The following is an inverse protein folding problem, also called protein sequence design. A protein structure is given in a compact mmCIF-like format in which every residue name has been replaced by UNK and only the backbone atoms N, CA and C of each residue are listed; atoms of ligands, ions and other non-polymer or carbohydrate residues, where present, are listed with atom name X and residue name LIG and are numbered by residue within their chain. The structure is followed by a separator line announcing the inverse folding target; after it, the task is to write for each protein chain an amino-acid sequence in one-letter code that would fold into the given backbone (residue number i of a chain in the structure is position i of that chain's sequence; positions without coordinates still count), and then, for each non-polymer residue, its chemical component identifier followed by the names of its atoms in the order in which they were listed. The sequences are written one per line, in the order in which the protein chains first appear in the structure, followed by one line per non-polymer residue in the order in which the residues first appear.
data_IF_595927309740
#
_entry.id   IF_595927309740
#
_cell.length_a   1.000
_cell.length_b   1.000
_cell.length_c   1.000
_cell.angle_alpha   90.00
_cell.angle_beta   90.00
_cell.angle_gamma   90.00
#
_symmetry.space_group_name_H-M   'P 1'
#
loop_
_entity.id
_entity.type
_entity.pdbx_description
1 polymer ?
#
# COMPACT_ATOMS: atom_id res chain seq x y z
N UNK A 1 -17.46 0.01 -5.68
CA UNK A 1 -17.14 -0.51 -6.57
C UNK A 1 -16.77 -1.81 -5.93
N UNK A 2 -17.00 -2.95 -6.24
CA UNK A 2 -17.09 -4.28 -5.22
C UNK A 2 -15.93 -4.96 -5.26
N UNK A 3 -15.57 -6.10 -4.52
CA UNK A 3 -13.91 -6.95 -4.95
C UNK A 3 -14.06 -7.58 -6.51
N UNK A 4 -14.67 -7.86 -6.93
CA UNK A 4 -15.43 -8.76 -8.35
C UNK A 4 -14.58 -7.65 -8.83
N UNK A 5 -15.27 -6.86 -9.54
CA UNK A 5 -15.29 -5.49 -10.39
C UNK A 5 -13.48 -5.05 -10.29
N UNK A 6 -12.85 -4.66 -8.78
CA UNK A 6 -11.66 -4.05 -8.48
C UNK A 6 -10.56 -5.13 -9.03
N UNK A 7 -10.89 -6.76 -9.05
CA UNK A 7 -10.26 -7.69 -9.15
C UNK A 7 -10.15 -7.55 -10.93
N UNK A 8 -11.28 -7.70 -11.47
CA UNK A 8 -11.33 -7.23 -12.93
C UNK A 8 -10.48 -6.37 -13.21
N UNK A 9 -10.35 -5.26 -12.80
CA UNK A 9 -9.61 -4.23 -13.57
C UNK A 9 -8.35 -4.17 -13.04
N UNK A 10 -7.86 -4.79 -12.10
CA UNK A 10 -6.07 -4.98 -11.98
C UNK A 10 -5.64 -6.61 -12.86
N UNK A 11 -6.40 -7.58 -12.87
CA UNK A 11 -6.06 -8.49 -14.03
C UNK A 11 -6.00 -7.71 -15.24
N UNK A 12 -7.24 -7.35 -15.99
CA UNK A 12 -7.04 -6.40 -17.23
C UNK A 12 -5.89 -5.45 -17.16
N UNK A 13 -5.99 -5.08 -16.56
CA UNK A 13 -4.73 -3.82 -16.19
C UNK A 13 -3.12 -4.72 -16.24
N UNK A 14 -2.78 -5.78 -15.70
CA UNK A 14 -1.93 -6.74 -15.23
C UNK A 14 -1.89 -7.25 -16.73
N UNK A 15 -2.69 -7.88 -17.51
CA UNK A 15 -2.69 -8.28 -19.00
C UNK A 15 -1.85 -6.87 -19.91
N UNK A 16 -2.30 -5.90 -20.28
CA UNK A 16 -2.86 -4.69 -21.03
C UNK A 16 -0.77 -4.55 -20.93
N UNK A 17 -0.75 -4.00 -19.36
CA UNK A 17 0.62 -3.56 -19.08
C UNK A 17 2.21 -4.62 -19.39
N UNK A 18 1.58 -6.08 -18.99
CA UNK A 18 2.50 -6.98 -19.95
C UNK A 18 2.08 -7.50 -21.50
N UNK A 19 1.28 -7.56 -22.27
CA UNK A 19 1.69 -7.46 -23.48
C UNK A 19 2.35 -6.16 -23.98
N UNK A 20 2.07 -4.81 -23.56
CA UNK A 20 2.82 -3.50 -23.51
C UNK A 20 4.38 -3.84 -23.25
N UNK A 21 5.16 -4.45 -22.10
CA UNK A 21 6.32 -4.78 -21.78
C UNK A 21 6.67 -5.65 -23.00
N UNK A 22 6.17 -6.83 -23.35
CA UNK A 22 6.20 -8.37 -24.06
C UNK A 22 6.61 -7.26 -25.83
N UNK A 23 5.99 -6.35 -26.14
CA UNK A 23 5.82 -5.52 -27.50
C UNK A 23 6.76 -4.31 -27.63
N UNK A 24 6.95 -3.81 -26.33
CA UNK A 24 8.36 -2.80 -26.40
C UNK A 24 9.50 -3.67 -26.14
N UNK A 25 9.80 -4.84 -25.35
CA UNK A 25 10.64 -5.54 -25.05
C UNK A 25 11.44 -6.23 -26.85
N UNK A 26 9.92 -6.76 -27.11
CA UNK A 26 10.79 -7.35 -29.09
C UNK A 26 11.25 -6.33 -29.94
N UNK A 27 10.75 -5.01 -29.85
CA UNK A 27 10.26 -3.66 -30.54
C UNK A 27 11.66 -3.59 -30.24
N UNK A 28 12.78 -3.17 -28.88
CA UNK A 28 13.65 -3.18 -28.74
C UNK A 28 15.13 -3.85 -29.14
N UNK A 29 14.94 -5.39 -29.36
CA UNK A 29 15.57 -6.33 -29.65
C UNK A 29 15.19 -6.05 -31.34
N UNK A 30 14.38 -6.06 -32.12
CA UNK A 30 14.42 -5.76 -33.77
C UNK A 30 15.10 -4.44 -34.18
N UNK A 31 14.83 -3.33 -32.95
CA UNK A 31 15.14 -2.15 -33.91
C UNK A 31 16.70 -1.85 -33.73
N UNK A 32 17.01 -1.62 -35.12
CA UNK A 32 18.74 -0.83 -35.23
C UNK A 32 18.69 0.10 -35.14
N UNK A 33 17.91 1.24 -34.11
CA UNK A 33 18.42 2.24 -34.22
C UNK A 33 18.26 2.64 -32.47
N UNK A 34 19.53 2.92 -32.44
CA UNK A 34 19.79 3.26 -31.27
C UNK A 34 19.11 3.91 -30.64
N UNK A 35 18.99 5.53 -30.91
CA UNK A 35 18.71 6.56 -30.71
C UNK A 35 17.13 6.17 -29.94
N UNK A 36 16.18 5.62 -30.22
CA UNK A 36 15.14 4.46 -29.53
C UNK A 36 15.16 3.89 -28.32
N UNK A 37 16.69 3.73 -28.00
CA UNK A 37 16.38 2.52 -27.18
C UNK A 37 16.30 3.20 -25.48
N UNK A 38 16.41 4.18 -25.20
CA UNK A 38 15.96 4.69 -24.16
C UNK A 38 14.50 4.74 -23.75
N UNK A 39 13.80 5.19 -24.79
CA UNK A 39 11.99 5.22 -24.72
C UNK A 39 11.88 4.27 -24.43
N UNK A 40 12.21 2.91 -25.23
CA UNK A 40 11.70 1.68 -25.19
C UNK A 40 11.51 0.89 -23.67
N UNK A 41 13.19 1.01 -23.06
CA UNK A 41 13.67 0.86 -21.65
C UNK A 41 12.74 1.29 -20.60
N UNK A 42 12.46 3.17 -21.04
CA UNK A 42 11.66 3.48 -19.81
C UNK A 42 10.55 2.53 -19.74
N UNK A 43 9.68 3.27 -20.84
CA UNK A 43 7.89 1.87 -21.15
C UNK A 43 7.98 0.87 -20.88
N UNK A 44 9.52 -0.20 -21.32
CA UNK A 44 9.46 -1.28 -20.39
C UNK A 44 9.31 -1.34 -18.45
N UNK A 45 10.62 -0.42 -17.93
CA UNK A 45 10.49 -0.36 -16.93
C UNK A 45 9.19 0.04 -16.41
N UNK A 46 8.64 0.88 -16.48
CA UNK A 46 7.45 1.87 -16.02
C UNK A 46 6.11 0.72 -15.84
N UNK A 47 6.09 -0.06 -17.08
CA UNK A 47 4.70 -1.12 -17.31
C UNK A 47 4.98 -2.57 -16.63
N UNK A 48 6.23 -2.60 -16.39
CA UNK A 48 6.60 -3.56 -15.31
C UNK A 48 6.43 -3.01 -14.00
N UNK A 49 6.65 -1.92 -13.75
CA UNK A 49 5.96 -1.38 -12.58
C UNK A 49 4.46 -1.50 -11.82
N UNK A 50 3.77 -1.15 -13.60
CA UNK A 50 2.38 -1.14 -12.89
C UNK A 50 2.01 -2.84 -13.15
N UNK A 51 2.59 -3.41 -13.75
CA UNK A 51 2.39 -4.88 -13.53
C UNK A 51 2.18 -5.87 -12.29
N UNK A 52 3.61 -4.92 -11.41
CA UNK A 52 3.91 -5.59 -10.16
C UNK A 52 3.04 -5.39 -9.42
N UNK A 53 2.61 -3.64 -9.32
CA UNK A 53 1.43 -3.11 -8.33
C UNK A 53 0.12 -3.81 -8.06
N UNK A 54 -0.43 -4.25 -10.10
CA UNK A 54 -1.59 -5.10 -10.24
C UNK A 54 -1.48 -6.33 -9.36
N UNK A 55 -0.47 -7.02 -9.80
CA UNK A 55 -0.34 -8.12 -9.23
C UNK A 55 -0.50 -7.77 -7.38
N UNK A 56 0.62 -7.02 -7.04
CA UNK A 56 0.51 -7.04 -5.40
C UNK A 56 -0.95 -6.63 -5.09
N UNK A 57 -2.13 -5.61 -5.96
CA UNK A 57 -3.44 -5.80 -5.46
C UNK A 57 -4.24 -6.71 -5.55
N UNK A 58 -4.05 -8.01 -6.48
CA UNK A 58 -4.53 -9.15 -6.56
C UNK A 58 -4.50 -9.63 -5.53
N UNK A 59 -2.90 -10.26 -5.28
CA UNK A 59 -2.69 -10.85 -3.94
C UNK A 59 -3.49 -10.02 -2.78
N UNK A 60 -3.24 -9.20 -2.76
CA UNK A 60 -3.78 -8.45 -1.50
C UNK A 60 -5.48 -8.73 -1.46
N UNK A 61 -6.41 -8.43 -2.51
CA UNK A 61 -7.76 -8.91 -2.64
C UNK A 61 -7.72 -10.51 -2.44
N UNK A 62 -6.89 -11.63 -2.88
CA UNK A 62 -7.47 -13.05 -2.38
C UNK A 62 -6.87 -13.27 -1.04
N UNK A 63 -6.19 -12.43 -0.49
CA UNK A 63 -5.64 -12.76 1.23
C UNK A 63 -6.29 -12.08 1.94
N UNK A 64 -7.13 -11.40 1.34
CA UNK A 64 -7.63 -10.68 2.52
C UNK A 64 -9.11 -11.28 3.39
N UNK A 65 -9.41 -11.31 4.80
CA UNK A 65 -10.90 -11.83 4.91
C UNK A 65 -11.92 -11.99 3.97
N UNK A 66 -12.52 -12.81 4.34
CA UNK A 66 -14.00 -13.09 3.60
C UNK A 66 -15.17 -11.75 4.75
N UNK A 67 -15.78 -11.23 3.65
CA UNK A 67 -16.74 -9.97 4.42
C UNK A 67 -17.71 -10.84 5.96
N UNK A 68 -17.90 -12.30 5.54
CA UNK A 68 -18.49 -12.72 6.19
C UNK A 68 -18.14 -13.23 7.80
N UNK A 69 -16.69 -13.13 7.63
CA UNK A 69 -15.41 -12.90 8.67
C UNK A 69 -15.46 -12.00 9.58
N UNK A 70 -15.62 -10.71 8.72
CA UNK A 70 -15.87 -9.49 9.46
C UNK A 70 -17.12 -9.25 10.37
N UNK A 71 -17.99 -9.52 9.43
CA UNK A 71 -19.47 -9.59 9.98
C UNK A 71 -20.43 -10.11 11.11
N UNK A 72 -19.01 -11.31 11.47
CA UNK A 72 -19.36 -12.11 12.80
C UNK A 72 -18.88 -11.58 13.70
N UNK A 73 -20.05 -11.20 14.65
CA UNK A 73 -19.01 -10.48 16.08
C UNK A 73 -18.44 -11.41 16.88
N UNK A 74 -18.99 -12.96 16.92
CA UNK A 74 -18.01 -13.79 17.09
C UNK A 74 -16.50 -14.07 16.96
N UNK A 75 -16.46 -13.96 15.70
CA UNK A 75 -15.27 -14.35 14.87
C UNK A 75 -14.17 -13.63 15.26
N UNK A 76 -12.99 -13.76 16.12
CA UNK A 76 -11.61 -13.40 16.09
C UNK A 76 -10.82 -12.92 14.39
N UNK A 77 -11.08 -12.04 14.27
CA UNK A 77 -10.61 -11.47 12.50
C UNK A 77 -8.75 -11.31 12.33
N UNK A 78 -8.10 -11.57 12.15
CA UNK A 78 -6.48 -10.52 11.81
C UNK A 78 -6.20 -10.04 10.43
N UNK A 79 -6.34 -8.91 10.37
CA UNK A 79 -6.62 -7.85 9.01
C UNK A 79 -5.19 -7.45 9.25
N UNK A 80 -4.00 -8.14 8.22
CA UNK A 80 -2.53 -7.22 8.27
C UNK A 80 -2.51 -7.37 6.78
N UNK A 81 -1.02 -6.65 6.58
CA UNK A 81 -0.65 -6.26 5.41
C UNK A 81 -0.23 -7.60 5.35
N UNK A 82 -0.31 -8.23 3.65
CA UNK A 82 0.37 -9.39 3.30
C UNK A 82 1.95 -9.40 3.57
N UNK A 83 2.62 -10.41 3.80
CA UNK A 83 3.81 -10.45 3.57
C UNK A 83 4.31 -10.52 2.38
N UNK A 84 3.67 -11.31 1.34
CA UNK A 84 3.80 -11.32 0.26
C UNK A 84 3.70 -9.65 -1.05
N UNK A 85 3.15 -8.97 -0.71
CA UNK A 85 2.47 -7.59 -1.01
C UNK A 85 3.72 -6.57 -0.70
N UNK A 86 4.69 -7.14 1.09
CA UNK A 86 5.52 -6.02 1.57
C UNK A 86 6.62 -6.59 1.32
N UNK A 87 6.71 -7.76 1.04
CA UNK A 87 8.14 -8.20 0.13
C UNK A 87 8.42 -7.81 -1.41
N UNK A 88 7.41 -8.00 -2.48
CA UNK A 88 6.87 -6.87 -3.73
C UNK A 88 7.67 -5.37 -3.56
N UNK A 89 6.99 -4.70 -2.36
CA UNK A 89 7.04 -3.60 -2.36
C UNK A 89 8.74 -3.19 -2.22
N UNK A 90 9.39 -3.98 -1.26
CA UNK A 90 10.72 -4.41 -0.98
C UNK A 90 11.52 -3.96 -1.94
N UNK A 91 11.06 -5.50 -2.52
CA UNK A 91 12.04 -5.68 -3.76
C UNK A 91 11.64 -4.44 -4.96
N UNK A 92 10.23 -3.88 -5.13
CA UNK A 92 10.65 -2.66 -6.13
C UNK A 92 11.03 -1.32 -5.91
N UNK A 93 11.12 -0.82 -4.71
CA UNK A 93 11.94 -0.25 -4.13
C UNK A 93 13.38 -0.34 -4.03
N UNK A 94 14.23 -1.61 -3.83
CA UNK A 94 15.21 -2.07 -4.28
C UNK A 94 16.06 -1.62 -5.36
N UNK A 95 14.63 -2.35 -6.33
CA UNK A 95 15.18 -1.90 -7.97
C UNK A 95 14.91 -0.59 -8.32
N UNK A 96 14.11 0.43 -8.06
CA UNK A 96 14.30 1.92 -7.58
C UNK A 96 15.88 2.22 -7.15
N UNK A 97 15.66 2.00 -6.01
CA UNK A 97 17.28 2.29 -5.10
C UNK A 97 18.36 2.01 -6.54
N UNK A 98 18.58 0.65 -7.29
CA UNK A 98 19.55 0.53 -7.82
C UNK A 98 19.53 1.20 -9.24
N UNK A 99 18.56 1.62 -9.89
CA UNK A 99 18.11 2.44 -11.12
C UNK A 99 18.61 3.96 -10.74
N UNK A 100 18.40 4.49 -9.59
CA UNK A 100 18.92 5.95 -9.08
C UNK A 100 20.54 5.35 -9.23
N UNK A 101 20.97 4.66 -8.54
CA UNK A 101 22.46 4.38 -8.23
C UNK A 101 23.24 4.32 -9.77
N UNK A 102 22.64 3.41 -10.40
CA UNK A 102 23.06 2.99 -12.05
C UNK A 102 22.86 4.73 -12.49
N UNK A 103 21.79 5.23 -12.62
CA UNK A 103 21.66 6.66 -13.71
C UNK A 103 22.44 7.48 -12.88
N UNK A 104 23.20 7.63 -11.84
CA UNK A 104 24.07 8.24 -11.15
C UNK A 104 25.67 7.99 -12.11
N UNK A 105 25.83 6.74 -11.62
CA UNK A 105 27.51 6.20 -12.27
C UNK A 105 27.45 6.38 -13.70
N UNK A 106 26.60 5.88 -14.34
CA UNK A 106 27.19 5.64 -15.54
C UNK A 106 26.95 7.10 -16.12
N UNK A 107 28.06 7.59 -16.62
CA UNK A 107 28.43 8.43 -17.98
C UNK A 107 28.02 8.54 -18.77
N UNK A 108 27.04 7.66 -19.23
CA UNK A 108 26.43 6.97 -20.47
C UNK A 108 24.72 8.08 -20.92
N UNK A 109 25.05 9.65 -20.00
CA UNK A 109 23.63 10.24 -20.22
C UNK A 109 24.27 10.92 -21.48
N UNK A 110 23.47 10.29 -22.81
CA UNK A 110 23.91 11.07 -24.35
C UNK A 110 23.26 12.55 -24.26
N UNK A 111 22.04 13.10 -23.33
CA UNK A 111 21.33 14.13 -23.45
C UNK A 111 21.92 15.70 -22.64
N UNK A 112 22.31 16.64 -23.41
CA UNK A 112 22.43 17.92 -23.12
C UNK A 112 22.00 18.74 -22.07
N UNK A 113 21.30 18.17 -21.48
CA UNK A 113 20.59 18.71 -19.82
C UNK A 113 21.29 17.79 -18.27
N UNK A 114 22.30 17.58 -18.36
CA UNK A 114 23.60 16.72 -16.90
C UNK A 114 23.05 16.97 -16.20
N UNK A 115 22.39 18.52 -15.62
CA UNK A 115 22.04 18.86 -14.36
C UNK A 115 20.65 18.42 -14.01
N UNK A 116 19.56 18.86 -14.86
CA UNK A 116 18.30 18.51 -14.36
C UNK A 116 18.20 16.41 -14.30
N UNK A 117 18.43 15.65 -15.33
CA UNK A 117 18.53 14.54 -14.96
C UNK A 117 19.41 14.27 -13.58
N UNK A 118 20.58 14.25 -13.69
CA UNK A 118 21.41 14.63 -12.43
C UNK A 118 20.45 14.10 -11.14
N UNK A 119 19.75 15.48 -10.96
CA UNK A 119 18.52 16.21 -9.67
C UNK A 119 17.33 14.96 -9.98
N UNK A 120 17.21 14.62 -11.12
CA UNK A 120 15.69 13.43 -11.14
C UNK A 120 16.16 12.19 -10.34
N UNK A 121 17.66 11.60 -11.01
CA UNK A 121 17.78 10.26 -10.45
C UNK A 121 18.52 10.88 -8.39
N UNK A 122 18.92 11.85 -8.54
CA UNK A 122 19.27 12.04 -7.01
C UNK A 122 17.92 12.18 -6.26
N UNK A 123 16.92 12.51 -6.65
CA UNK A 123 15.69 12.77 -5.81
C UNK A 123 14.89 11.23 -5.86
N UNK A 124 14.83 10.67 -6.83
CA UNK A 124 14.48 9.43 -6.96
C UNK A 124 14.97 8.30 -5.81
N UNK A 125 16.28 8.39 -5.90
CA UNK A 125 17.46 7.70 -5.09
C UNK A 125 17.01 8.02 -3.74
N UNK A 126 16.87 9.29 -3.28
CA UNK A 126 16.45 9.79 -2.01
C UNK A 126 14.91 8.68 -1.40
N UNK A 127 13.94 9.50 -2.36
CA UNK A 127 12.59 8.65 -2.14
C UNK A 127 12.52 7.34 -1.70
N UNK A 128 13.42 6.36 -3.02
CA UNK A 128 13.65 4.91 -3.30
C UNK A 128 14.09 4.67 -1.69
N UNK A 129 15.21 5.01 -1.19
CA UNK A 129 15.97 4.92 0.58
C UNK A 129 15.19 5.02 1.30
N UNK A 130 14.42 6.70 1.36
CA UNK A 130 13.34 6.90 2.69
C UNK A 130 12.18 5.92 2.56
N UNK A 131 11.92 5.74 1.38
CA UNK A 131 10.56 4.73 1.25
C UNK A 131 11.08 3.06 1.91
N UNK A 132 12.02 2.93 1.40
CA UNK A 132 12.65 1.64 2.10
C UNK A 132 12.44 1.40 3.38
N UNK A 133 13.27 2.44 3.63
CA UNK A 133 14.02 2.67 5.26
C UNK A 133 12.19 2.72 6.08
N UNK A 134 11.41 3.41 5.69
CA UNK A 134 10.31 3.40 5.84
C UNK A 134 9.28 2.25 5.86
N UNK A 135 9.58 1.46 4.98
CA UNK A 135 9.28 0.07 4.92
C UNK A 135 9.91 -0.90 6.16
N UNK A 136 11.28 -1.22 6.18
CA UNK A 136 11.56 -2.04 7.15
C UNK A 136 11.02 -1.44 8.45
N UNK A 137 11.55 -0.09 8.72
CA UNK A 137 11.77 0.23 10.43
C UNK A 137 10.24 0.15 10.93
N UNK A 138 9.17 0.49 9.92
CA UNK A 138 7.92 0.53 10.68
C UNK A 138 7.58 -1.03 10.80
N UNK A 139 6.39 -1.41 11.82
CA UNK A 139 6.05 -2.73 11.99
C UNK A 139 4.59 -2.73 10.98
N UNK A 140 4.57 -3.77 11.20
CA UNK A 140 3.45 -4.29 9.91
C UNK A 140 2.22 -3.81 10.11
N UNK A 141 1.31 -3.28 9.43
CA UNK A 141 0.35 -2.73 9.94
C UNK A 141 -0.62 -4.10 10.17
N UNK A 142 -1.16 -3.77 10.80
CA UNK A 142 -2.17 -5.21 11.53
C UNK A 142 -3.83 -4.76 12.60
N UNK A 143 -4.22 -5.28 12.12
CA UNK A 143 -5.88 -4.51 13.01
C UNK A 143 -6.48 -5.95 13.03
N UNK A 144 -6.46 -6.15 14.49
CA UNK A 144 -7.25 -7.28 14.82
C UNK A 144 -8.81 -6.64 15.60
N UNK A 145 -9.99 -7.61 14.90
CA UNK A 145 -10.78 -7.47 16.08
C UNK A 145 -11.29 -8.69 16.69
N UNK A 146 -11.31 -8.69 17.89
CA UNK A 146 -11.77 -9.92 18.81
C UNK A 146 -13.33 -9.52 19.01
N UNK A 147 -14.31 -10.34 19.71
CA UNK A 147 -15.00 -10.03 20.05
C UNK A 147 -15.39 -8.99 21.46
N UNK A 148 -13.99 -9.00 22.25
CA UNK A 148 -13.87 -8.06 23.03
C UNK A 148 -13.31 -6.92 23.31
N UNK A 149 -12.50 -6.91 22.10
CA UNK A 149 -11.54 -5.98 21.91
C UNK A 149 -11.26 -5.47 20.35
N UNK A 150 -10.51 -3.87 19.92
CA UNK A 150 -9.92 -3.71 18.80
C UNK A 150 -8.24 -3.81 18.89
N UNK A 151 -7.92 -3.99 18.08
CA UNK A 151 -5.97 -3.96 18.51
C UNK A 151 -5.38 -3.87 17.00
N UNK A 152 -5.07 -2.39 17.08
CA UNK A 152 -3.94 -2.25 16.03
C UNK A 152 -2.70 -1.47 16.51
N UNK A 153 -1.64 -2.08 15.43
CA UNK A 153 -0.38 -2.61 15.85
C UNK A 153 0.34 -1.13 15.76
N UNK A 154 -0.20 -0.08 15.39
CA UNK A 154 0.42 1.36 15.88
C UNK A 154 -0.15 2.17 16.87
N UNK A 155 -0.72 1.97 17.82
CA UNK A 155 -1.66 2.54 18.92
C UNK A 155 -0.95 2.03 20.31
N UNK A 156 -0.93 2.37 21.21
CA UNK A 156 -0.46 2.25 22.83
C UNK A 156 -1.60 2.67 23.58
N UNK A 157 -2.07 1.88 24.10
CA UNK A 157 -1.87 0.71 24.35
C UNK A 157 -2.52 -0.26 23.34
N UNK A 158 -2.25 -1.30 22.25
CA UNK A 158 -2.61 -1.66 21.08
C UNK A 158 -3.63 -2.40 21.08
N UNK A 159 -4.34 -3.09 22.43
CA UNK A 159 -5.63 -3.16 22.10
C UNK A 159 -6.56 -2.60 22.99
N UNK A 160 -7.80 -2.40 22.65
CA UNK A 160 -8.86 -1.18 22.86
C UNK A 160 -10.28 -1.81 22.98
N UNK A 161 -10.56 -1.81 24.39
CA UNK A 161 -12.18 -2.26 24.70
C UNK A 161 -12.96 -1.61 23.35
N UNK A 162 -14.33 -2.19 23.31
CA UNK A 162 -15.08 -1.39 22.43
C UNK A 162 -15.87 -0.34 23.43
N UNK A 163 -16.13 -0.42 25.12
CA UNK A 163 -16.67 0.54 25.00
C UNK A 163 -15.72 1.77 25.00
N UNK A 164 -14.26 2.04 24.98
CA UNK A 164 -13.57 2.86 24.68
C UNK A 164 -13.40 4.02 23.48
N UNK A 165 -14.37 2.96 22.40
CA UNK A 165 -14.32 3.45 20.76
C UNK A 165 -15.56 4.23 21.16
N UNK A 166 -15.85 5.43 20.74
CA UNK A 166 -16.58 5.88 20.61
C UNK A 166 -17.77 6.39 19.66
N UNK A 167 -16.54 6.33 18.64
CA UNK A 167 -17.64 6.20 17.04
C UNK A 167 -16.45 6.02 16.26
N UNK A 168 -17.36 5.47 14.82
CA UNK A 168 -16.46 4.62 13.77
C UNK A 168 -17.38 5.51 12.31
N UNK A 169 -16.46 6.59 11.70
CA UNK A 169 -16.85 7.71 10.82
C UNK A 169 -16.16 6.72 9.81
N UNK A 170 -16.77 7.64 8.06
CA UNK A 170 -16.48 6.99 6.97
C UNK A 170 -16.11 8.15 6.21
N UNK A 171 -15.18 8.37 6.15
CA UNK A 171 -15.03 9.96 5.10
C UNK A 171 -14.35 9.16 3.60
N UNK A 172 -15.20 9.53 2.40
CA UNK A 172 -14.39 9.33 1.20
C UNK A 172 -13.68 10.41 0.74
N UNK A 173 -12.19 9.90 0.27
CA UNK A 173 -11.08 10.87 -0.18
C UNK A 173 -11.27 10.44 -1.53
N UNK A 174 -10.87 11.42 -2.91
CA UNK A 174 -10.72 11.34 -3.74
C UNK A 174 -10.81 10.06 -4.63
N UNK A 175 -9.76 9.08 -4.40
CA UNK A 175 -10.00 7.35 -4.56
C UNK A 175 -10.18 6.54 -3.37
N UNK A 176 -10.10 6.98 -2.10
CA UNK A 176 -9.95 6.26 -1.15
C UNK A 176 -11.09 6.63 -0.24
N UNK A 177 -11.80 5.12 0.53
CA UNK A 177 -12.88 5.29 1.58
C UNK A 177 -12.15 5.67 2.87
N UNK A 178 -11.77 6.02 3.41
CA UNK A 178 -10.92 5.93 5.40
C UNK A 178 -11.97 5.88 6.41
N UNK A 179 -11.77 4.77 7.17
CA UNK A 179 -12.35 4.93 8.51
C UNK A 179 -11.60 5.89 9.42
N UNK A 180 -12.17 6.22 10.28
CA UNK A 180 -12.00 7.05 11.40
C UNK A 180 -12.29 6.18 12.31
N UNK A 181 -11.23 5.91 13.59
CA UNK A 181 -11.53 5.44 14.49
C UNK A 181 -11.43 7.05 15.75
N UNK A 182 -12.86 6.95 16.57
CA UNK A 182 -13.09 7.91 17.70
C UNK A 182 -12.81 7.80 18.83
N UNK A 183 -12.04 7.79 19.52
CA UNK A 183 -11.72 7.00 21.01
C UNK A 183 -12.52 8.09 21.84
N UNK A 184 -12.69 7.88 23.42
CA UNK A 184 -13.54 8.37 24.45
C UNK A 184 -11.89 9.09 25.03
N UNK A 185 -10.91 8.53 24.79
CA UNK A 185 -9.46 8.87 25.56
C UNK A 185 -8.88 8.89 25.00
N UNK A 186 -7.64 10.02 24.36
CA UNK A 186 -6.76 9.95 23.82
C UNK A 186 -5.74 8.82 24.03
N UNK A 187 -5.25 8.24 23.13
CA UNK A 187 -4.36 7.26 22.57
C UNK A 187 -2.80 8.05 22.21
N UNK A 188 -1.67 7.29 22.12
CA UNK A 188 -0.95 7.19 21.67
C UNK A 188 -0.58 6.29 20.52
N UNK A 189 -0.41 7.19 19.16
CA UNK A 189 -0.14 6.49 18.29
C UNK A 189 1.03 7.16 17.25
N UNK A 190 1.52 6.12 16.50
CA UNK A 190 3.05 5.64 15.85
C UNK A 190 2.18 6.14 14.49
N UNK A 191 2.38 7.39 13.64
CA UNK A 191 2.52 7.09 12.05
C UNK A 191 3.55 6.37 11.59
N UNK A 192 2.98 6.33 10.54
CA UNK A 192 3.96 5.25 9.11
C UNK A 192 5.00 6.11 8.82
N UNK A 193 5.47 6.99 9.63
CA UNK A 193 6.73 7.54 9.06
C UNK A 193 8.00 7.11 9.49
N UNK A 194 9.59 7.22 9.18
CA UNK A 194 10.62 7.15 9.73
C UNK A 194 10.62 8.05 10.53
N UNK A 195 10.27 9.33 10.67
CA UNK A 195 10.65 10.61 11.85
C UNK A 195 9.35 10.35 12.66
N UNK A 196 8.03 9.40 12.68
CA UNK A 196 7.10 9.26 13.79
C UNK A 196 7.29 9.02 14.87
N UNK A 197 7.37 10.07 15.81
CA UNK A 197 7.37 10.06 17.29
C UNK A 197 5.80 9.53 17.74
N UNK A 198 5.36 8.96 18.86
CA UNK A 198 4.50 8.87 19.73
C UNK A 198 3.62 10.12 19.52
N UNK A 199 2.43 10.27 19.23
CA UNK A 199 1.83 11.35 19.68
C UNK A 199 0.28 10.75 20.09
N UNK A 200 -0.26 11.76 21.29
CA UNK A 200 -1.44 11.70 21.63
C UNK A 200 -2.44 12.18 20.63
N UNK A 201 -3.86 10.92 20.26
CA UNK A 201 -4.54 11.41 19.47
C UNK A 201 -5.83 11.01 20.10
N UNK A 202 -7.12 11.59 20.05
CA UNK A 202 -8.12 11.56 19.92
C UNK A 202 -9.23 10.39 18.85
N UNK A 203 -8.57 10.32 17.65
CA UNK A 203 -8.86 9.83 16.40
C UNK A 203 -7.49 9.29 15.73
N UNK A 204 -7.88 7.84 15.07
CA UNK A 204 -6.84 7.53 14.30
C UNK A 204 -7.69 6.98 13.00
N UNK A 205 -6.67 7.45 11.47
CA UNK A 205 -7.25 6.89 10.35
C UNK A 205 -7.02 5.89 9.73
N UNK A 206 -7.86 4.72 9.44
CA UNK A 206 -7.53 3.35 9.09
C UNK A 206 -7.93 3.16 7.36
N UNK A 207 -6.64 3.31 6.34
CA UNK A 207 -6.97 2.96 5.29
C UNK A 207 -7.50 1.30 4.83
N UNK A 208 -8.79 1.03 4.91
CA UNK A 208 -9.17 -0.22 4.91
C UNK A 208 -9.09 -0.57 3.53
N UNK A 209 -8.66 0.09 2.26
CA UNK A 209 -7.96 -0.73 1.09
C UNK A 209 -6.90 -1.02 1.09
N UNK A 210 -6.14 -0.64 2.56
CA UNK A 210 -4.86 -0.85 2.74
C UNK A 210 -4.51 -2.19 3.56
N UNK A 211 -5.58 -2.97 3.72
CA UNK A 211 -5.61 -4.37 4.03
C UNK A 211 -6.63 -5.39 2.90
N UNK A 212 -7.04 -4.55 2.13
CA UNK A 212 -7.99 -5.05 0.84
C UNK A 212 -9.34 -5.29 1.45
N UNK A 213 -9.93 -5.17 2.30
CA UNK A 213 -11.04 -4.99 2.30
C UNK A 213 -12.44 -3.61 2.27
N UNK A 214 -13.03 -4.06 2.08
CA UNK A 214 -14.35 -2.78 1.42
C UNK A 214 -14.46 -2.29 2.93
N UNK A 215 -14.21 -0.99 2.86
CA UNK A 215 -14.48 -0.05 4.16
C UNK A 215 -15.80 0.27 4.66
N UNK A 216 -17.02 -0.11 3.57
CA UNK A 216 -18.15 -0.70 4.54
C UNK A 216 -18.10 -1.71 5.47
N UNK A 217 -18.06 -2.64 4.74
CA UNK A 217 -18.20 -4.21 5.46
C UNK A 217 -17.02 -4.13 6.47
N UNK A 218 -16.11 -3.24 6.80
CA UNK A 218 -15.38 -2.97 7.53
C UNK A 218 -15.86 -2.08 8.73
N UNK A 219 -16.44 -1.29 8.42
CA UNK A 219 -17.13 -0.33 9.42
C UNK A 219 -17.97 -1.21 10.00
N UNK A 220 -18.83 -1.63 9.43
CA UNK A 220 -20.54 -2.41 9.74
C UNK A 220 -19.66 -3.85 10.30
N UNK A 221 -18.90 -4.33 10.53
CA UNK A 221 -18.23 -5.78 11.13
C UNK A 221 -17.40 -4.69 12.69
N UNK A 222 -16.95 -3.30 12.47
CA UNK A 222 -16.63 -2.75 13.88
C UNK A 222 -17.87 -2.44 14.64
N UNK A 223 -18.55 -1.41 13.95
CA UNK A 223 -19.92 -1.23 14.61
C UNK A 223 -20.58 -2.66 15.68
N UNK A 224 -21.38 -3.84 14.58
CA UNK A 224 -21.83 -5.07 14.94
C UNK A 224 -20.79 -5.04 16.45
N UNK A 225 -19.71 -5.87 16.66
CA UNK A 225 -19.36 -5.89 17.59
C UNK A 225 -19.43 -5.07 18.78
N UNK A 226 -19.38 -3.64 18.23
CA UNK A 226 -19.20 -2.38 19.72
C UNK A 226 -20.55 -2.77 20.02
N UNK A 227 -21.85 -2.96 19.73
CA UNK A 227 -23.16 -3.02 19.64
C UNK A 227 -23.53 -4.07 19.90
N UNK A 228 -23.21 -4.96 20.34
CA UNK A 228 -23.21 -6.39 20.55
C UNK A 228 -22.56 -6.38 22.15
N UNK A 229 -21.17 -5.92 22.37
CA UNK A 229 -20.27 -6.18 23.79
C UNK A 229 -20.52 -4.81 24.49
N UNK A 230 -21.00 -3.82 24.01
CA UNK A 230 -20.60 -2.50 24.95
C UNK A 230 -22.14 -2.78 26.00
N UNK A 231 -22.98 -3.87 25.89
CA UNK A 231 -24.05 -3.41 26.80
C UNK A 231 -23.86 -4.53 27.74
#
# INVERSE_FOLDING_TARGET
MGRRSQMLLYVFTTVVCSANVYLNWSSYHRNRFPDLAPSHLFNIALMSLLVVLSLGRILRLLTAPKPEQILDPHATVVIAESVIVRSIRMLMLGILVAAGIWGLVSDSAPLGGIGELRLAYMLLLGLGVYSLAALVLNPRLQLTLTPQSLAHSRLRPAVIAWEDLADVKSRKRLMNTVLTLVFRETREFRPASLLARWRRVDKVQVDAMAFGVDPDVLRRGIELRRNVFTF
#
